data_IF_079685610955
#
_entry.id   IF_079685610955
#
_cell.length_a   1.000
_cell.length_b   1.000
_cell.length_c   1.000
_cell.angle_alpha   90.00
_cell.angle_beta   90.00
_cell.angle_gamma   90.00
#
_symmetry.space_group_name_H-M   'P 1'
#
loop_
_entity.id
_entity.type
_entity.pdbx_description
1 polymer ?
#
# COMPACT_ATOMS: atom_id res chain seq x y z
N UNK A 1 3.93 7.89 -15.32
CA UNK A 1 3.68 8.29 -16.82
C UNK A 1 4.41 7.81 -17.32
N UNK A 2 4.39 7.07 -18.68
CA UNK A 2 5.11 6.10 -19.65
C UNK A 2 5.79 7.15 -20.98
N UNK A 3 6.85 7.40 -20.98
CA UNK A 3 7.63 8.51 -21.78
C UNK A 3 8.77 7.99 -22.31
N UNK A 4 9.03 6.94 -22.98
CA UNK A 4 10.71 6.57 -23.51
C UNK A 4 11.41 7.58 -23.98
N UNK A 5 12.71 7.44 -23.37
CA UNK A 5 13.83 8.27 -23.66
C UNK A 5 14.99 7.55 -23.09
N UNK A 6 15.59 7.79 -24.37
CA UNK A 6 17.49 7.17 -23.92
C UNK A 6 18.04 8.28 -23.14
N UNK A 7 18.68 7.90 -22.22
CA UNK A 7 19.49 8.79 -21.14
C UNK A 7 20.72 9.64 -21.66
N UNK A 8 21.04 10.86 -21.79
CA UNK A 8 22.30 11.24 -22.15
C UNK A 8 22.22 12.72 -21.64
N UNK A 9 23.63 13.61 -21.87
CA UNK A 9 23.62 14.82 -21.40
C UNK A 9 22.43 15.88 -21.40
N UNK A 10 21.53 15.21 -22.74
CA UNK A 10 20.80 16.50 -23.05
C UNK A 10 19.55 15.95 -22.61
N UNK A 11 19.46 15.15 -22.20
CA UNK A 11 17.72 14.29 -21.34
C UNK A 11 17.15 15.50 -20.33
N UNK A 12 18.00 16.07 -19.58
CA UNK A 12 17.62 16.28 -18.38
C UNK A 12 16.50 17.88 -18.70
N UNK A 13 16.56 18.68 -19.69
CA UNK A 13 15.11 19.21 -19.64
C UNK A 13 14.19 18.44 -20.05
N UNK A 14 13.97 17.46 -20.77
CA UNK A 14 12.69 16.44 -21.03
C UNK A 14 12.03 16.10 -19.59
N UNK A 15 13.58 14.90 -18.57
CA UNK A 15 12.83 14.62 -17.86
C UNK A 15 12.53 15.65 -17.01
N UNK A 16 13.17 17.25 -16.88
CA UNK A 16 12.43 18.02 -15.36
C UNK A 16 10.90 18.17 -16.40
N UNK A 17 10.29 18.72 -17.75
CA UNK A 17 9.18 19.09 -17.91
C UNK A 17 8.15 17.47 -17.53
N UNK A 18 8.31 16.35 -17.53
CA UNK A 18 7.56 15.37 -16.93
C UNK A 18 7.44 15.42 -15.75
N UNK A 19 8.46 15.71 -14.81
CA UNK A 19 8.31 15.66 -13.29
C UNK A 19 7.44 16.74 -13.01
N UNK A 20 7.55 17.62 -13.70
CA UNK A 20 7.04 19.19 -13.68
C UNK A 20 5.29 19.43 -13.54
N UNK A 21 4.74 18.14 -15.00
CA UNK A 21 3.21 17.77 -15.18
C UNK A 21 2.74 16.90 -14.03
N UNK A 22 4.10 15.78 -13.95
CA UNK A 22 3.77 15.00 -12.60
C UNK A 22 3.45 15.79 -11.56
N UNK A 23 3.83 16.63 -10.82
CA UNK A 23 3.84 17.89 -9.84
C UNK A 23 2.45 18.26 -10.02
N UNK A 24 2.40 18.96 -11.13
CA UNK A 24 1.11 19.83 -11.56
C UNK A 24 -0.08 18.97 -10.90
N UNK A 25 -0.16 17.77 -11.23
CA UNK A 25 -1.24 16.67 -11.25
C UNK A 25 -1.35 16.50 -9.82
N UNK A 26 0.12 16.05 -9.39
CA UNK A 26 -0.42 15.48 -7.66
C UNK A 26 -0.32 16.88 -7.10
N UNK A 27 -0.13 17.58 -6.70
CA UNK A 27 -0.80 18.70 -6.01
C UNK A 27 -2.24 18.96 -6.41
N UNK A 28 -2.67 18.76 -7.30
CA UNK A 28 -4.16 18.76 -7.92
C UNK A 28 -5.06 17.48 -6.53
N UNK A 29 -4.36 16.57 -7.00
CA UNK A 29 -4.72 15.38 -6.12
C UNK A 29 -4.95 15.39 -4.59
N UNK A 30 -3.93 15.83 -4.22
CA UNK A 30 -3.44 16.29 -2.64
C UNK A 30 -4.12 17.32 -1.30
N UNK A 31 -5.21 18.21 -3.21
CA UNK A 31 -5.84 19.81 -2.47
C UNK A 31 -6.74 19.18 -1.63
N UNK A 32 -7.46 18.07 -1.84
CA UNK A 32 -7.90 17.69 -1.52
C UNK A 32 -8.13 16.94 -0.01
N UNK A 33 -6.86 16.97 0.57
CA UNK A 33 -6.33 16.21 1.84
C UNK A 33 -5.95 17.30 2.87
N UNK A 34 -6.86 17.90 3.86
CA UNK A 34 -6.61 18.85 5.09
C UNK A 34 -5.35 18.28 5.66
N UNK A 35 -4.05 18.82 5.27
CA UNK A 35 -2.40 18.05 5.77
C UNK A 35 -2.26 19.82 6.14
N UNK A 36 -1.31 19.02 7.21
CA UNK A 36 -0.75 20.56 8.01
C UNK A 36 0.82 20.79 7.65
N UNK A 37 1.48 19.38 7.26
CA UNK A 37 2.27 19.45 6.35
C UNK A 37 2.56 19.30 5.09
N UNK A 38 3.81 19.93 4.52
CA UNK A 38 4.05 19.78 2.97
C UNK A 38 4.55 18.37 2.46
N UNK A 39 3.96 17.69 1.54
CA UNK A 39 4.10 16.45 1.01
C UNK A 39 6.03 16.17 0.80
N UNK A 40 5.85 15.19 1.31
CA UNK A 40 7.49 14.11 0.92
C UNK A 40 7.73 13.98 -0.45
N UNK A 41 8.30 13.88 -1.39
CA UNK A 41 8.44 14.31 -2.74
C UNK A 41 9.51 13.37 -2.88
N UNK A 42 9.44 11.92 -3.63
CA UNK A 42 9.64 10.45 -4.01
C UNK A 42 9.55 10.09 -5.61
N UNK A 43 11.20 10.78 -6.22
CA UNK A 43 11.18 10.42 -8.25
C UNK A 43 11.68 8.91 -7.92
N UNK A 44 11.22 7.91 -8.87
CA UNK A 44 11.76 7.14 -9.08
C UNK A 44 11.15 6.73 -11.14
N UNK A 45 12.41 6.28 -11.44
CA UNK A 45 12.39 5.87 -12.93
C UNK A 45 12.19 4.40 -13.26
N UNK A 46 11.61 3.81 -14.35
CA UNK A 46 11.50 2.34 -14.85
C UNK A 46 12.69 2.25 -15.91
N UNK A 47 13.82 1.67 -15.72
CA UNK A 47 14.99 1.78 -16.55
C UNK A 47 15.50 0.79 -17.26
N UNK A 48 16.36 0.54 -17.96
CA UNK A 48 16.78 -0.78 -19.06
C UNK A 48 17.43 -0.63 -19.56
N UNK A 49 18.54 -1.40 -19.97
CA UNK A 49 19.48 -1.16 -21.32
C UNK A 49 18.63 -1.34 -22.64
N UNK A 50 18.64 -0.62 -23.20
CA UNK A 50 17.88 -0.57 -24.74
C UNK A 50 18.23 -1.85 -25.12
N UNK A 51 16.78 -1.97 -25.60
CA UNK A 51 16.18 -3.16 -26.32
C UNK A 51 16.04 -4.71 -25.18
N UNK A 52 16.08 -4.47 -24.15
CA UNK A 52 15.41 -5.65 -23.04
C UNK A 52 14.80 -5.29 -22.58
N UNK A 53 13.80 -6.33 -22.27
CA UNK A 53 12.42 -7.02 -22.30
C UNK A 53 12.07 -6.30 -21.00
N UNK A 54 12.68 -6.35 -20.03
CA UNK A 54 12.66 -5.86 -18.36
C UNK A 54 13.31 -4.96 -17.95
N UNK A 55 12.35 -3.57 -17.02
CA UNK A 55 13.06 -2.66 -16.80
C UNK A 55 13.43 -2.96 -14.65
N UNK A 56 13.92 -2.25 -14.41
CA UNK A 56 14.48 -2.12 -13.22
C UNK A 56 14.17 -0.77 -12.50
N UNK A 57 13.48 -0.71 -11.54
CA UNK A 57 13.30 0.67 -10.60
C UNK A 57 14.31 1.32 -10.05
N UNK A 58 14.30 2.64 -10.56
CA UNK A 58 15.62 3.30 -9.85
C UNK A 58 15.01 4.50 -9.19
N UNK A 59 15.24 4.49 -7.77
CA UNK A 59 15.16 5.64 -6.92
C UNK A 59 15.99 7.00 -7.92
N UNK A 60 15.52 7.83 -8.10
CA UNK A 60 15.96 9.00 -9.05
C UNK A 60 16.31 10.11 -7.64
N UNK A 61 17.35 10.84 -7.86
CA UNK A 61 17.91 12.00 -7.15
C UNK A 61 16.98 13.24 -6.72
N UNK A 62 17.09 13.37 -5.91
CA UNK A 62 16.24 14.66 -5.09
C UNK A 62 16.47 16.02 -5.63
N UNK A 63 15.83 17.07 -5.23
CA UNK A 63 16.48 18.28 -5.67
C UNK A 63 16.30 18.72 -7.14
N UNK A 64 16.86 19.96 -7.58
CA UNK A 64 16.61 20.36 -8.93
C UNK A 64 16.93 19.11 -9.98
N UNK A 65 16.28 19.28 -10.84
CA UNK A 65 16.56 18.59 -12.13
C UNK A 65 17.31 19.49 -13.37
N UNK A 66 18.32 19.82 -13.17
CA UNK A 66 19.42 20.58 -14.03
C UNK A 66 19.91 20.31 -14.04
N UNK A 67 21.64 20.86 -14.56
CA UNK A 67 23.10 20.52 -14.83
C UNK A 67 23.51 18.97 -15.07
N UNK A 68 24.06 18.27 -13.86
CA UNK A 68 24.12 17.00 -14.37
C UNK A 68 23.06 15.98 -13.90
N UNK A 69 22.01 16.08 -13.74
CA UNK A 69 20.69 15.37 -13.54
C UNK A 69 20.93 14.07 -13.96
N UNK A 70 21.25 13.91 -15.13
CA UNK A 70 20.96 12.99 -16.40
C UNK A 70 22.38 11.79 -16.08
N UNK A 71 23.16 12.72 -15.66
CA UNK A 71 24.41 11.68 -15.01
C UNK A 71 24.62 10.71 -13.97
N UNK A 72 23.52 12.04 -12.69
CA UNK A 72 22.81 10.62 -11.89
C UNK A 72 22.32 10.03 -11.99
N UNK A 73 21.43 10.24 -12.73
CA UNK A 73 19.96 9.29 -13.27
C UNK A 73 20.79 8.01 -13.65
N UNK A 74 22.02 8.25 -14.31
CA UNK A 74 22.77 7.19 -15.23
C UNK A 74 23.31 6.51 -13.91
N UNK A 75 24.15 6.84 -13.18
CA UNK A 75 24.81 6.43 -12.22
C UNK A 75 23.72 5.58 -10.94
N UNK A 76 22.39 6.32 -10.60
CA UNK A 76 21.68 5.49 -9.75
C UNK A 76 21.12 4.61 -10.72
N UNK A 77 21.16 3.96 -12.20
CA UNK A 77 20.50 3.11 -13.06
C UNK A 77 21.82 1.99 -12.67
N UNK A 78 23.26 2.52 -12.42
CA UNK A 78 24.05 1.60 -12.63
C UNK A 78 23.92 0.39 -11.28
N UNK A 79 23.94 1.81 -10.13
CA UNK A 79 23.67 0.99 -8.91
C UNK A 79 22.71 -0.10 -8.51
N UNK A 80 21.38 0.27 -9.11
CA UNK A 80 20.16 -0.27 -8.87
C UNK A 80 20.31 -1.60 -9.74
N UNK A 81 20.74 -1.77 -11.16
CA UNK A 81 20.80 -2.77 -12.21
C UNK A 81 22.36 -3.75 -11.18
N UNK A 82 23.38 -3.07 -10.76
CA UNK A 82 24.40 -4.35 -10.21
C UNK A 82 24.23 -4.90 -8.77
N UNK A 83 22.93 -3.90 -8.37
CA UNK A 83 22.08 -4.76 -7.47
C UNK A 83 21.15 -5.63 -7.39
N UNK A 84 20.47 -5.92 -8.60
CA UNK A 84 19.49 -6.70 -9.16
C UNK A 84 20.43 -7.84 -10.13
N UNK A 85 21.01 -7.68 -10.84
CA UNK A 85 21.66 -8.41 -11.90
C UNK A 85 22.98 -8.99 -11.36
N UNK A 86 24.18 -8.14 -10.85
CA UNK A 86 25.48 -8.38 -10.25
C UNK A 86 26.49 -7.67 -11.60
N UNK A 87 25.40 -7.48 -12.40
CA UNK A 87 26.61 -6.92 -13.79
C UNK A 87 26.09 -5.58 -14.48
N UNK A 88 27.23 -5.05 -14.90
CA UNK A 88 26.88 -3.95 -15.71
C UNK A 88 27.57 -4.14 -17.08
N UNK A 89 26.87 -3.21 -18.17
CA UNK A 89 27.15 -3.30 -19.60
C UNK A 89 27.63 -2.01 -19.92
N UNK A 90 28.80 -1.47 -19.77
CA UNK A 90 29.21 -0.16 -19.79
C UNK A 90 29.05 0.36 -21.38
N UNK A 91 28.92 0.09 -22.42
CA UNK A 91 28.90 0.17 -23.72
C UNK A 91 27.20 0.06 -24.25
N UNK A 92 26.18 -0.30 -23.37
CA UNK A 92 25.18 -0.11 -23.60
C UNK A 92 24.40 1.31 -23.26
N UNK A 93 23.47 1.72 -24.01
CA UNK A 93 23.02 2.53 -23.86
C UNK A 93 21.14 2.14 -22.92
N UNK A 94 21.10 3.47 -21.95
CA UNK A 94 20.00 3.43 -21.09
C UNK A 94 19.37 3.95 -21.57
N UNK A 95 17.88 3.09 -21.54
CA UNK A 95 16.54 4.05 -21.45
C UNK A 95 15.55 3.86 -20.69
N UNK A 96 14.83 4.86 -20.07
CA UNK A 96 14.07 5.08 -19.57
C UNK A 96 12.52 4.83 -19.71
N UNK A 97 11.60 4.48 -19.44
CA UNK A 97 10.27 3.45 -20.04
C UNK A 97 9.03 4.20 -18.84
N UNK A 98 9.17 4.40 -18.21
CA UNK A 98 8.53 4.96 -17.41
C UNK A 98 8.67 5.90 -16.12
N UNK A 99 7.86 6.86 -15.85
CA UNK A 99 7.96 7.90 -14.80
C UNK A 99 7.20 7.79 -13.14
N UNK A 100 8.01 8.07 -12.31
CA UNK A 100 6.80 7.68 -11.28
C UNK A 100 7.18 8.84 -10.29
N UNK A 101 6.56 9.86 -9.98
CA UNK A 101 6.01 10.54 -8.68
C UNK A 101 5.40 10.38 -7.55
N UNK A 102 6.11 9.90 -5.86
CA UNK A 102 5.23 9.71 -5.62
C UNK A 102 5.42 10.87 -4.33
N UNK A 103 3.99 11.21 -3.64
CA UNK A 103 3.76 12.55 -2.46
C UNK A 103 3.40 11.83 -1.36
N UNK A 104 4.00 11.62 -0.49
CA UNK A 104 3.88 11.05 0.84
C UNK A 104 3.30 12.32 1.84
N UNK A 105 1.94 12.08 2.40
CA UNK A 105 2.07 13.14 3.14
C UNK A 105 1.68 12.58 4.80
N UNK A 106 2.38 13.46 5.27
CA UNK A 106 2.83 12.92 6.67
C UNK A 106 1.62 13.12 7.41
N UNK A 107 1.17 11.34 7.99
CA UNK A 107 -0.03 11.32 9.02
C UNK A 107 0.38 12.46 10.08
N UNK A 108 -0.71 13.30 10.06
CA UNK A 108 -0.46 14.04 11.68
C UNK A 108 -0.92 13.78 12.73
N UNK A 109 -0.93 12.06 13.05
CA UNK A 109 -1.34 11.29 14.03
C UNK A 109 -1.37 10.38 13.91
N UNK A 110 -0.29 9.51 15.00
CA UNK A 110 -0.11 8.09 15.47
C UNK A 110 -1.89 7.80 15.65
N UNK A 111 -2.85 7.10 14.94
CA UNK A 111 -4.43 7.70 15.68
C UNK A 111 -5.03 8.10 14.83
N UNK A 112 -4.94 8.28 13.20
CA UNK A 112 -5.89 8.62 12.70
C UNK A 112 -7.18 7.87 12.56
N UNK A 113 -8.22 8.51 12.88
CA UNK A 113 -9.05 7.87 13.33
C UNK A 113 -10.00 7.69 12.03
N UNK A 114 -9.92 6.63 11.32
CA UNK A 114 -10.26 5.96 10.07
C UNK A 114 -11.62 6.20 9.92
N UNK A 115 -12.43 7.35 8.97
CA UNK A 115 -13.29 7.66 9.29
C UNK A 115 -14.45 6.96 10.06
N UNK A 116 -15.54 7.93 10.47
CA UNK A 116 -16.11 7.36 11.05
C UNK A 116 -17.52 6.72 10.22
N UNK A 117 -17.39 5.22 10.33
CA UNK A 117 -18.36 4.81 8.83
C UNK A 117 -19.57 5.04 9.04
N UNK A 118 -20.42 5.10 8.05
CA UNK A 118 -21.71 6.01 7.93
C UNK A 118 -22.53 4.64 8.36
N UNK A 119 -23.32 4.99 9.17
CA UNK A 119 -23.96 3.78 10.30
C UNK A 119 -24.91 3.14 8.32
N UNK A 120 -24.59 1.55 8.08
CA UNK A 120 -25.83 1.26 7.21
C UNK A 120 -26.83 1.27 6.90
N UNK A 121 -27.49 1.84 6.22
CA UNK A 121 -29.14 2.51 5.60
C UNK A 121 -29.96 1.00 5.89
N UNK A 122 -29.62 -0.47 6.15
CA UNK A 122 -30.31 -1.56 6.41
C UNK A 122 -29.75 -2.60 7.49
N UNK A 123 -30.25 -2.95 8.74
CA UNK A 123 -30.31 -3.58 9.63
C UNK A 123 -29.48 -4.86 9.58
N UNK A 124 -28.53 -4.90 9.85
CA UNK A 124 -27.70 -6.50 9.59
C UNK A 124 -28.16 -7.24 10.27
N UNK A 125 -28.24 -8.31 10.04
CA UNK A 125 -28.83 -9.55 10.49
C UNK A 125 -27.91 -10.45 11.76
N UNK A 126 -28.40 -10.17 12.88
CA UNK A 126 -27.72 -10.52 13.94
C UNK A 126 -28.43 -11.94 14.47
N UNK A 127 -27.58 -13.58 14.70
CA UNK A 127 -28.40 -14.83 14.92
C UNK A 127 -27.25 -15.33 14.81
N UNK A 128 -27.72 -16.90 14.86
CA UNK A 128 -26.95 -17.76 14.87
C UNK A 128 -27.43 -18.76 13.17
N UNK A 129 -26.68 -19.52 13.10
CA UNK A 129 -26.21 -20.44 11.70
C UNK A 129 -25.18 -21.83 12.19
N UNK A 130 -25.66 -22.77 11.35
CA UNK A 130 -25.00 -24.00 11.34
C UNK A 130 -23.73 -23.70 9.91
N UNK A 131 -22.38 -23.40 10.57
CA UNK A 131 -20.96 -23.23 10.16
C UNK A 131 -20.10 -24.76 10.09
N UNK A 132 -19.58 -24.93 9.15
CA UNK A 132 -18.83 -26.44 9.38
C UNK A 132 -17.11 -25.93 9.40
N UNK A 133 -16.76 -26.57 10.79
CA UNK A 133 -15.25 -25.89 11.07
C UNK A 133 -14.63 -27.42 11.48
N UNK A 134 -13.41 -27.84 10.52
CA UNK A 134 -12.23 -29.12 10.55
C UNK A 134 -12.19 -29.10 12.47
N UNK A 135 -11.59 -27.99 12.92
CA UNK A 135 -11.33 -28.20 14.37
C UNK A 135 -12.82 -28.91 15.53
N UNK A 136 -13.59 -28.57 15.01
CA UNK A 136 -14.65 -28.85 15.56
C UNK A 136 -15.32 -30.83 15.20
N UNK A 137 -14.69 -30.88 13.53
CA UNK A 137 -14.38 -32.11 13.24
C UNK A 137 -16.17 -32.04 12.10
N UNK A 138 -17.28 -31.05 12.44
CA UNK A 138 -18.66 -30.63 12.00
C UNK A 138 -18.92 -29.59 12.00
N UNK A 139 -20.51 -29.52 11.56
CA UNK A 139 -20.99 -28.35 11.86
C UNK A 139 -21.67 -28.32 13.35
N UNK A 140 -21.33 -26.71 13.94
CA UNK A 140 -21.01 -26.09 14.71
C UNK A 140 -22.22 -25.32 14.76
N UNK A 141 -23.65 -24.56 15.57
CA UNK A 141 -23.88 -23.78 15.79
C UNK A 141 -22.80 -22.22 16.30
N UNK A 142 -22.89 -21.15 15.07
CA UNK A 142 -22.33 -20.30 15.12
C UNK A 142 -23.00 -19.10 14.74
N UNK A 143 -22.44 -18.27 16.01
CA UNK A 143 -22.82 -16.77 15.80
C UNK A 143 -22.49 -15.82 15.14
N UNK A 144 -23.78 -14.79 14.38
CA UNK A 144 -23.78 -14.36 13.09
C UNK A 144 -23.23 -12.51 13.56
N UNK A 145 -23.03 -11.97 14.14
CA UNK A 145 -22.56 -10.48 14.80
C UNK A 145 -22.05 -9.65 13.74
N UNK A 146 -22.60 -8.50 13.57
CA UNK A 146 -23.20 -7.29 13.00
C UNK A 146 -21.66 -6.88 13.71
N UNK A 147 -20.38 -6.39 12.88
CA UNK A 147 -19.18 -5.56 13.53
C UNK A 147 -19.50 -4.31 13.69
N UNK A 148 -20.30 -3.53 13.34
CA UNK A 148 -20.86 -1.70 13.44
C UNK A 148 -21.73 -2.14 14.78
N UNK A 149 -22.48 -2.44 14.62
CA UNK A 149 -23.17 -3.16 15.91
C UNK A 149 -22.12 -3.25 17.75
N UNK A 150 -21.15 -3.75 17.34
CA UNK A 150 -20.24 -3.54 18.71
C UNK A 150 -19.82 -2.60 19.35
N UNK A 151 -20.22 -2.88 20.82
CA UNK A 151 -19.72 -1.74 21.07
C UNK A 151 -17.91 -1.83 21.96
N UNK A 152 -17.25 -0.61 22.00
CA UNK A 152 -15.88 -0.75 22.20
C UNK A 152 -15.64 -1.72 23.46
N UNK A 153 -14.84 -2.72 23.59
CA UNK A 153 -14.31 -3.20 24.31
C UNK A 153 -15.02 -4.69 24.42
N UNK A 154 -16.06 -4.67 23.86
CA UNK A 154 -16.90 -6.12 23.46
C UNK A 154 -15.93 -7.06 22.98
N UNK A 155 -16.66 -8.75 23.96
CA UNK A 155 -15.11 -9.31 23.95
C UNK A 155 -16.56 -10.64 23.10
N UNK A 156 -15.77 -11.59 21.79
CA UNK A 156 -16.18 -12.66 20.90
C UNK A 156 -15.67 -14.13 21.26
N UNK A 157 -16.35 -14.74 21.87
CA UNK A 157 -15.82 -15.88 21.88
C UNK A 157 -16.06 -16.93 20.63
N UNK A 158 -15.29 -17.50 19.71
CA UNK A 158 -15.28 -18.18 18.86
C UNK A 158 -16.29 -19.55 18.96
N UNK A 159 -16.71 -20.51 18.32
CA UNK A 159 -16.81 -20.03 16.88
C UNK A 159 -18.08 -18.67 16.76
N UNK A 160 -17.39 -18.08 16.22
CA UNK A 160 -18.31 -16.80 15.66
C UNK A 160 -17.94 -16.26 14.48
N UNK A 161 -18.90 -15.75 13.67
CA UNK A 161 -18.80 -14.93 11.90
C UNK A 161 -18.85 -13.53 12.38
N UNK A 162 -18.43 -12.55 12.05
CA UNK A 162 -18.60 -11.01 12.19
C UNK A 162 -18.30 -10.39 10.95
N UNK A 163 -19.40 -10.00 11.11
CA UNK A 163 -19.81 -9.02 9.18
C UNK A 163 -19.45 -7.69 9.22
N UNK A 164 -18.83 -7.02 8.29
CA UNK A 164 -18.84 -5.88 8.02
C UNK A 164 -19.30 -6.03 6.81
N UNK A 165 -19.77 -4.56 6.22
CA UNK A 165 -20.25 -4.05 4.56
C UNK A 165 -19.29 -4.91 3.52
N UNK A 166 -18.11 -4.53 3.64
CA UNK A 166 -17.13 -5.17 2.47
C UNK A 166 -16.27 -6.77 2.91
N UNK A 167 -16.16 -7.15 4.61
CA UNK A 167 -15.55 -8.14 4.67
C UNK A 167 -16.28 -8.88 5.91
N UNK A 168 -15.43 -10.12 6.25
CA UNK A 168 -16.42 -11.53 7.18
C UNK A 168 -14.81 -11.36 7.61
N UNK A 169 -15.37 -11.20 9.01
CA UNK A 169 -14.27 -12.19 9.90
C UNK A 169 -14.27 -13.65 10.42
N UNK A 170 -13.66 -14.26 10.22
CA UNK A 170 -14.46 -16.02 11.41
C UNK A 170 -13.54 -16.13 12.44
N UNK A 171 -13.99 -16.33 13.35
CA UNK A 171 -13.68 -16.99 14.45
C UNK A 171 -13.70 -18.64 14.91
N UNK A 172 -12.41 -19.25 14.86
CA UNK A 172 -12.63 -20.51 15.14
C UNK A 172 -13.14 -20.76 16.62
N UNK A 173 -13.39 -22.41 16.69
CA UNK A 173 -13.79 -22.88 18.19
C UNK A 173 -12.08 -22.46 19.29
N UNK A 174 -12.86 -21.43 20.07
CA UNK A 174 -11.62 -21.12 21.40
C UNK A 174 -10.91 -19.92 20.85
N UNK A 175 -11.04 -19.27 19.31
CA UNK A 175 -10.35 -17.84 19.77
C UNK A 175 -11.12 -16.87 20.40
N UNK A 176 -10.66 -15.98 20.67
CA UNK A 176 -11.26 -14.63 21.38
C UNK A 176 -10.78 -13.63 20.27
N UNK A 177 -11.83 -13.01 20.65
CA UNK A 177 -11.95 -11.01 20.01
C UNK A 177 -11.74 -10.29 20.97
N UNK A 178 -11.37 -9.47 20.40
CA UNK A 178 -11.49 -7.92 21.05
C UNK A 178 -11.74 -6.88 20.52
N UNK A 179 -13.03 -6.01 20.17
CA UNK A 179 -12.93 -4.31 20.15
C UNK A 179 -12.36 -3.37 20.74
N UNK A 180 -11.11 -2.79 20.23
CA UNK A 180 -10.26 -1.66 20.38
C UNK A 180 -11.19 -0.53 20.22
N UNK A 181 -10.48 0.39 21.54
CA UNK A 181 -11.23 1.85 21.17
C UNK A 181 -11.02 2.24 19.50
N UNK A 182 -10.47 2.27 18.75
CA UNK A 182 -10.09 2.60 17.06
C UNK A 182 -10.96 1.86 16.10
N UNK A 183 -11.78 0.80 16.62
CA UNK A 183 -12.85 -0.19 16.66
C UNK A 183 -11.98 -0.93 15.53
N UNK A 184 -11.03 -1.47 16.04
CA UNK A 184 -9.56 -2.88 15.67
C UNK A 184 -10.04 -4.07 16.52
N UNK A 185 -10.33 -4.45 15.29
CA UNK A 185 -10.84 -6.07 15.78
C UNK A 185 -9.27 -7.33 16.45
N UNK A 186 -9.05 -6.96 17.78
CA UNK A 186 -7.61 -8.31 18.20
C UNK A 186 -8.34 -9.36 18.27
N UNK A 187 -7.99 -9.97 17.59
CA UNK A 187 -7.90 -11.78 17.85
C UNK A 187 -6.59 -12.62 18.61
N UNK A 188 -7.05 -13.29 19.60
CA UNK A 188 -5.92 -14.37 20.20
C UNK A 188 -6.52 -15.34 19.36
N UNK A 189 -5.41 -15.72 18.64
CA UNK A 189 -5.99 -17.81 17.98
C UNK A 189 -5.46 -18.72 19.15
N UNK A 190 -6.47 -19.77 19.33
CA UNK A 190 -6.41 -20.23 20.50
C UNK A 190 -5.69 -21.27 19.76
N UNK A 191 -4.18 -21.61 19.78
CA UNK A 191 -3.27 -22.02 19.43
C UNK A 191 -3.72 -24.20 20.21
N UNK A 192 -4.09 -25.10 18.83
CA UNK A 192 -3.66 -25.80 19.62
C UNK A 192 -2.69 -26.42 20.35
N UNK A 193 -2.68 -27.21 21.09
CA UNK A 193 -1.49 -27.49 22.08
C UNK A 193 -0.63 -29.10 20.79
N UNK A 194 0.26 -28.35 20.94
CA UNK A 194 1.18 -29.28 20.77
C UNK A 194 1.18 -30.59 21.66
N UNK A 195 0.85 -31.55 21.37
CA UNK A 195 0.71 -32.57 22.50
C UNK A 195 2.23 -33.59 21.67
#
# INVERSE_FOLDING_TARGET
TTRVMMLDENTGPAIAKVYAELEARAHKDIAQFDNAAPPQWSRHGYMRYAGQGFEVQVPLPGGAIAGDFSARAVAAFNEAYLQKHKFLDPDARIEAVDWTLVATLPSGQEGAVIGQARAPDTPRRSGSRLAWFPEAGGYVETQIIDRQALANGATITGPAIIEDPDSTTVLLPGDLARLSGPKHLIINIAREGTT
#
